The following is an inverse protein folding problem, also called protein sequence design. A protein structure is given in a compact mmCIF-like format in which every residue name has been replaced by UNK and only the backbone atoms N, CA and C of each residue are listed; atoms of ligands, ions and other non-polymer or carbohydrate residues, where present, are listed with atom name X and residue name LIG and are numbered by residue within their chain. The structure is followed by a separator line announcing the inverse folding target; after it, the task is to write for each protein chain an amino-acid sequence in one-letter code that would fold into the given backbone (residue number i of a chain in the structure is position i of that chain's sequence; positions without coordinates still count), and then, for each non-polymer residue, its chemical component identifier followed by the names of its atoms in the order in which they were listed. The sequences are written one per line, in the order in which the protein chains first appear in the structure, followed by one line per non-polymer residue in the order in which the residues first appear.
data_IF_248110288939
#
_entry.id   IF_248110288939
#
_cell.length_a   1.000
_cell.length_b   1.000
_cell.length_c   1.000
_cell.angle_alpha   90.00
_cell.angle_beta   90.00
_cell.angle_gamma   90.00
#
_symmetry.space_group_name_H-M   'P 1'
#
loop_
_entity.id
_entity.type
_entity.pdbx_description
1 polymer ?
#
# COMPACT_ATOMS: atom_id res chain seq x y z
N UNK A 1 5.04 23.14 -5.52
CA UNK A 1 4.11 23.50 -4.36
C UNK A 1 2.83 24.09 -5.94
N UNK A 2 3.38 24.87 -6.44
CA UNK A 2 2.24 24.97 -7.31
C UNK A 2 1.22 23.87 -8.14
N UNK A 3 2.23 22.94 -8.59
CA UNK A 3 1.34 22.23 -9.29
C UNK A 3 0.82 21.08 -8.30
N UNK A 4 1.13 20.86 -7.00
CA UNK A 4 0.51 20.14 -6.05
C UNK A 4 -0.71 20.60 -5.69
N UNK A 5 -0.92 21.95 -5.24
CA UNK A 5 -2.08 22.68 -5.13
C UNK A 5 -2.91 22.39 -5.89
N UNK A 6 -2.87 22.80 -7.11
CA UNK A 6 -3.63 22.79 -8.61
C UNK A 6 -4.28 21.14 -8.11
N UNK A 7 -3.48 20.03 -7.90
CA UNK A 7 -3.91 19.00 -7.83
C UNK A 7 -4.82 18.84 -6.88
N UNK A 8 -4.54 18.86 -5.60
CA UNK A 8 -4.92 18.91 -4.32
C UNK A 8 -5.63 20.06 -3.67
N UNK A 9 -6.88 20.78 -4.55
CA UNK A 9 -6.45 21.94 -3.92
C UNK A 9 -7.73 22.26 -2.71
N UNK A 10 -7.97 21.12 -2.13
CA UNK A 10 -8.30 21.07 -0.85
C UNK A 10 -7.55 20.52 0.34
N UNK A 11 -7.79 21.01 1.35
CA UNK A 11 -6.84 20.65 2.37
C UNK A 11 -8.37 19.34 3.25
N UNK A 12 -7.55 18.43 3.10
CA UNK A 12 -7.85 17.14 2.89
C UNK A 12 -6.86 16.46 4.57
N UNK A 13 -7.60 16.46 5.65
CA UNK A 13 -7.04 15.89 6.57
C UNK A 13 -6.91 14.36 5.97
N UNK A 14 -6.31 13.33 6.59
CA UNK A 14 -5.95 11.78 6.97
C UNK A 14 -7.06 11.84 7.98
N UNK A 15 -7.10 10.43 8.19
CA UNK A 15 -7.64 9.54 9.24
C UNK A 15 -7.38 8.01 9.29
N UNK A 16 -7.25 7.41 10.06
CA UNK A 16 -6.72 6.03 10.06
C UNK A 16 -8.35 5.39 11.09
N UNK A 17 -8.80 4.67 10.40
CA UNK A 17 -9.84 3.55 10.53
C UNK A 17 -9.35 2.27 10.66
N UNK A 18 -9.96 1.23 11.66
CA UNK A 18 -9.94 -0.10 11.93
C UNK A 18 -11.14 -0.50 11.63
N UNK A 19 -11.21 -1.21 10.01
CA UNK A 19 -12.23 -1.60 9.20
C UNK A 19 -12.03 -3.20 9.20
N UNK A 20 -13.20 -3.86 9.57
CA UNK A 20 -13.40 -5.42 9.40
C UNK A 20 -13.04 -5.63 7.77
N UNK A 21 -12.52 -6.86 7.14
CA UNK A 21 -12.82 -7.39 5.79
C UNK A 21 -14.15 -7.01 4.91
N UNK A 22 -15.36 -7.34 5.71
CA UNK A 22 -16.04 -7.30 5.29
C UNK A 22 -16.88 -5.13 4.84
N UNK A 23 -16.53 -4.61 5.85
CA UNK A 23 -16.84 -3.36 5.50
C UNK A 23 -15.57 -2.43 4.24
N UNK A 24 -14.79 -3.37 4.37
CA UNK A 24 -13.46 -2.84 3.41
C UNK A 24 -14.13 -3.30 1.92
N UNK A 25 -14.38 -4.33 2.03
CA UNK A 25 -15.39 -4.85 0.60
C UNK A 25 -16.62 -4.22 0.58
N UNK A 26 -17.54 -3.64 1.44
CA UNK A 26 -18.58 -2.78 1.35
C UNK A 26 -18.43 -1.46 0.43
N UNK A 27 -16.82 -0.98 1.29
CA UNK A 27 -16.60 0.32 0.92
C UNK A 27 -16.01 0.69 -0.95
N UNK A 28 -15.73 -1.22 -1.18
CA UNK A 28 -15.21 -0.91 -2.31
C UNK A 28 -16.52 -1.23 -3.79
N UNK A 29 -17.75 -1.99 -3.26
CA UNK A 29 -18.14 -1.90 -3.61
C UNK A 29 -18.74 -0.49 -4.34
N UNK A 30 -19.51 0.06 -3.24
CA UNK A 30 -19.78 1.43 -3.28
C UNK A 30 -18.71 2.21 -3.98
N UNK A 31 -17.52 2.27 -4.27
CA UNK A 31 -16.84 2.46 -5.03
C UNK A 31 -16.95 2.62 -6.64
N UNK A 32 -17.02 1.05 -7.25
CA UNK A 32 -17.62 1.17 -8.46
C UNK A 32 -18.65 1.14 -8.46
N UNK A 33 -19.89 0.97 -7.39
CA UNK A 33 -21.64 0.98 -8.04
C UNK A 33 -21.79 1.90 -9.04
N UNK A 34 -21.32 3.12 -9.51
CA UNK A 34 -21.67 4.08 -10.17
C UNK A 34 -20.95 3.95 -11.58
N UNK A 35 -19.63 3.38 -11.61
CA UNK A 35 -18.63 2.74 -13.04
C UNK A 35 -19.81 2.60 -14.17
N UNK A 36 -19.87 3.18 -14.99
CA UNK A 36 -18.77 4.07 -15.35
C UNK A 36 -19.01 5.70 -15.48
N UNK A 37 -19.78 5.99 -14.81
CA UNK A 37 -20.03 7.65 -14.67
C UNK A 37 -18.64 8.47 -13.82
N UNK A 38 -18.20 8.91 -14.46
CA UNK A 38 -16.94 9.93 -13.69
C UNK A 38 -17.45 10.62 -12.49
N UNK A 39 -18.18 10.02 -11.68
CA UNK A 39 -18.25 10.52 -10.23
C UNK A 39 -17.27 10.49 -9.76
N UNK A 40 -16.97 11.40 -8.27
CA UNK A 40 -16.02 11.23 -7.46
C UNK A 40 -15.67 10.34 -6.24
N UNK A 41 -16.90 9.29 -6.39
CA UNK A 41 -16.88 8.34 -5.46
C UNK A 41 -16.15 7.18 -5.78
N UNK A 42 -15.40 6.82 -6.97
CA UNK A 42 -14.88 5.81 -7.47
C UNK A 42 -12.79 5.91 -7.24
N UNK A 43 -12.55 4.97 -6.69
CA UNK A 43 -11.53 5.14 -5.41
C UNK A 43 -10.24 4.96 -6.23
N UNK A 44 -9.19 6.06 -6.00
CA UNK A 44 -8.13 5.42 -6.16
C UNK A 44 -7.13 5.02 -4.57
N UNK A 45 -6.93 3.49 -5.33
CA UNK A 45 -6.56 2.36 -4.05
C UNK A 45 -4.63 2.28 -3.81
N UNK A 46 -4.23 1.92 -2.67
CA UNK A 46 -2.98 1.55 -2.45
C UNK A 46 -3.04 0.43 -1.54
N UNK A 47 -2.29 -0.37 -1.32
CA UNK A 47 -2.05 -1.77 -0.80
C UNK A 47 -3.01 -2.61 -0.77
N UNK A 48 -4.18 -2.67 -1.73
CA UNK A 48 -5.69 -3.29 -2.16
C UNK A 48 -5.34 -3.48 -3.71
N UNK A 49 -5.21 -4.85 -4.13
CA UNK A 49 -5.79 -5.24 -5.36
C UNK A 49 -7.44 -5.86 -5.62
N UNK A 50 -8.01 -5.62 -6.71
CA UNK A 50 -9.55 -5.70 -6.91
C UNK A 50 -9.71 -6.05 -8.39
N UNK A 51 -10.74 -7.23 -8.51
CA UNK A 51 -11.74 -7.12 -9.82
C UNK A 51 -12.97 -7.03 -9.77
N UNK A 52 -13.76 -6.75 -10.37
CA UNK A 52 -15.27 -6.52 -10.45
C UNK A 52 -16.18 -6.39 -11.79
N UNK A 53 -17.08 -6.90 -12.18
CA UNK A 53 -17.57 -6.95 -12.98
C UNK A 53 -19.14 -5.62 -13.31
N UNK A 54 -18.51 -4.69 -14.18
CA UNK A 54 -19.60 -3.84 -14.07
C UNK A 54 -21.08 -4.23 -14.62
N UNK A 55 -21.20 -5.15 -15.53
CA UNK A 55 -22.67 -5.93 -15.57
C UNK A 55 -23.08 -6.26 -15.00
N UNK A 56 -22.94 -6.45 -13.12
CA UNK A 56 -23.81 -6.88 -11.77
C UNK A 56 -24.61 -5.40 -11.37
N UNK A 57 -25.43 -5.88 -10.31
CA UNK A 57 -26.03 -4.83 -9.99
C UNK A 57 -25.26 -4.08 -8.82
N UNK A 58 -24.83 -2.98 -8.65
CA UNK A 58 -24.49 -2.48 -7.90
C UNK A 58 -24.53 -2.89 -6.27
N UNK A 59 -23.20 -3.09 -5.53
CA UNK A 59 -23.50 -3.85 -4.29
C UNK A 59 -23.41 -5.27 -4.67
N UNK A 60 -23.27 -5.64 -5.83
CA UNK A 60 -22.82 -6.81 -6.26
C UNK A 60 -21.52 -7.10 -7.57
N UNK A 61 -20.71 -6.26 -8.00
CA UNK A 61 -19.69 -6.16 -8.54
C UNK A 61 -18.60 -6.91 -8.58
N UNK A 62 -17.88 -7.14 -6.96
CA UNK A 62 -16.97 -6.98 -6.68
C UNK A 62 -17.40 -8.90 -6.07
N UNK A 63 -16.37 -9.56 -6.12
CA UNK A 63 -16.42 -11.24 -5.75
C UNK A 63 -15.52 -11.03 -4.39
N UNK A 64 -15.40 -11.22 -3.61
CA UNK A 64 -14.33 -11.19 -1.90
C UNK A 64 -13.45 -11.97 -2.74
N UNK A 65 -13.35 -13.10 -3.56
CA UNK A 65 -12.38 -13.68 -4.18
C UNK A 65 -11.33 -13.33 -5.05
N UNK A 66 -11.41 -12.23 -5.52
CA UNK A 66 -10.47 -11.46 -6.32
C UNK A 66 -10.01 -10.06 -5.54
N UNK A 67 -10.45 -10.09 -4.16
CA UNK A 67 -10.00 -8.90 -3.65
C UNK A 67 -8.71 -9.61 -2.98
N UNK A 68 -7.75 -8.61 -3.03
CA UNK A 68 -6.36 -9.06 -2.07
C UNK A 68 -5.78 -7.64 -1.08
N UNK A 69 -5.64 -7.73 -0.08
CA UNK A 69 -5.22 -6.76 0.71
C UNK A 69 -3.37 -6.99 0.74
N UNK A 70 -2.33 -6.48 0.91
CA UNK A 70 -0.74 -6.09 0.38
C UNK A 70 -1.09 -7.88 -0.70
N UNK A 71 -0.47 -8.70 -0.38
CA UNK A 71 -0.14 -10.02 -0.88
C UNK A 71 -1.13 -11.10 -0.71
N UNK A 72 -2.26 -10.96 0.11
CA UNK A 72 -2.92 -12.14 0.86
C UNK A 72 -4.35 -11.52 0.34
N UNK A 73 -5.05 -12.56 0.26
CA UNK A 73 -6.87 -12.63 0.11
C UNK A 73 -7.59 -11.99 1.10
N UNK A 74 -8.80 -11.55 0.81
CA UNK A 74 -9.53 -10.62 1.77
C UNK A 74 -10.16 -11.57 2.97
N UNK A 75 -9.77 -11.86 4.05
CA UNK A 75 -10.31 -12.27 5.12
C UNK A 75 -11.44 -11.06 5.45
N UNK A 76 -13.15 -11.50 5.70
CA UNK A 76 -14.01 -11.10 5.96
C UNK A 76 -14.08 -10.39 7.90
N UNK A 77 -13.19 -11.27 8.26
CA UNK A 77 -13.46 -11.28 9.48
C UNK A 77 -12.80 -10.20 10.40
N UNK A 78 -11.56 -10.60 9.17
CA UNK A 78 -10.45 -10.05 9.99
C UNK A 78 -10.14 -8.34 10.02
N UNK A 79 -9.57 -7.33 11.13
CA UNK A 79 -9.57 -6.23 11.41
C UNK A 79 -8.42 -5.45 10.47
N UNK A 80 -8.69 -4.63 9.40
CA UNK A 80 -7.45 -3.92 8.79
C UNK A 80 -7.17 -2.40 9.07
N UNK A 81 -6.52 -1.71 9.13
CA UNK A 81 -5.79 -0.37 9.53
C UNK A 81 -6.18 -0.09 7.63
N UNK A 82 -7.46 1.23 7.72
CA UNK A 82 -7.41 2.23 6.43
C UNK A 82 -7.14 3.31 6.78
N UNK A 83 -6.23 3.84 5.62
CA UNK A 83 -6.38 5.14 5.48
C UNK A 83 -7.38 6.08 4.97
N UNK A 84 -7.83 6.59 5.18
CA UNK A 84 -9.09 7.82 4.46
C UNK A 84 -8.70 9.11 4.51
N UNK A 85 -9.22 9.72 3.79
CA UNK A 85 -10.09 11.40 3.98
C UNK A 85 -10.61 11.26 5.36
N UNK A 86 -10.62 12.41 5.76
CA UNK A 86 -12.14 13.14 6.70
C UNK A 86 -13.51 12.92 6.23
N UNK A 87 -13.03 13.77 5.07
CA UNK A 87 -14.35 13.31 3.78
C UNK A 87 -15.50 12.26 3.96
N UNK A 88 -14.90 11.07 3.79
CA UNK A 88 -15.24 9.58 3.56
C UNK A 88 -15.33 8.99 4.45
N UNK A 89 -14.44 9.83 6.00
CA UNK A 89 -14.77 8.71 6.94
C UNK A 89 -16.15 8.94 7.25
N UNK A 90 -16.96 10.80 7.37
CA UNK A 90 -17.94 11.19 7.71
C UNK A 90 -19.20 10.54 6.60
N UNK A 91 -18.63 9.39 5.64
CA UNK A 91 -19.29 8.79 5.26
C UNK A 91 -20.29 9.25 3.62
N UNK A 92 -19.69 10.67 3.31
CA UNK A 92 -19.86 10.99 1.80
C UNK A 92 -19.40 10.07 0.78
N UNK A 93 -19.76 10.83 -0.30
CA UNK A 93 -20.36 9.74 -1.28
C UNK A 93 -19.90 8.48 -1.29
N UNK A 94 -21.32 8.30 -0.63
CA UNK A 94 -21.77 6.82 0.13
C UNK A 94 -21.24 6.12 0.52
N UNK A 95 -19.96 6.70 1.08
CA UNK A 95 -18.99 5.97 1.99
C UNK A 95 -19.61 5.46 3.47
N UNK A 96 -21.02 5.75 3.71
CA UNK A 96 -21.36 5.62 5.11
C UNK A 96 -21.00 4.39 6.04
N UNK A 97 -20.71 2.93 5.53
CA UNK A 97 -19.93 2.11 6.15
C UNK A 97 -18.70 2.50 6.68
N UNK A 98 -17.96 3.41 6.60
CA UNK A 98 -16.91 4.04 7.63
C UNK A 98 -17.57 4.76 8.49
N UNK A 99 -18.69 5.30 8.50
CA UNK A 99 -18.93 5.71 10.03
C UNK A 99 -19.28 4.59 11.10
N UNK A 100 -19.64 3.52 10.62
CA UNK A 100 -19.45 2.47 11.70
C UNK A 100 -17.81 1.93 12.14
N UNK A 101 -16.90 2.37 11.62
CA UNK A 101 -15.58 1.71 12.10
C UNK A 101 -14.94 2.04 13.53
N UNK A 102 -13.86 2.17 14.04
CA UNK A 102 -13.29 2.68 14.91
C UNK A 102 -12.00 3.34 14.29
N UNK A 103 -11.77 4.81 14.92
CA UNK A 103 -11.08 5.68 14.68
C UNK A 103 -9.95 5.41 15.34
N UNK A 104 -8.94 4.63 14.56
CA UNK A 104 -7.32 4.38 14.99
C UNK A 104 -6.62 5.70 15.42
N UNK A 105 -6.58 6.77 14.12
CA UNK A 105 -6.38 7.71 14.73
C UNK A 105 -7.09 9.32 14.05
N UNK A 106 -7.40 10.24 14.61
CA UNK A 106 -7.70 11.46 14.55
C UNK A 106 -7.52 11.76 13.17
N UNK A 107 -7.99 13.05 12.66
CA UNK A 107 -7.59 14.26 11.96
C UNK A 107 -6.84 15.38 12.57
N UNK A 108 -6.69 15.26 14.04
CA UNK A 108 -5.59 16.29 14.52
C UNK A 108 -4.20 15.79 14.75
N UNK A 109 -4.40 14.39 14.66
CA UNK A 109 -3.46 13.60 14.76
C UNK A 109 -2.06 13.30 13.46
N UNK A 110 -3.27 13.21 12.65
CA UNK A 110 -2.22 12.99 12.00
C UNK A 110 -2.14 14.10 10.62
N UNK A 111 -1.22 13.97 9.60
CA UNK A 111 -0.90 15.04 8.71
C UNK A 111 -2.25 15.39 7.60
N UNK A 112 -2.21 16.45 7.26
CA UNK A 112 -3.16 16.96 6.01
C UNK A 112 -2.54 16.04 4.50
N UNK A 113 -3.55 15.42 3.59
CA UNK A 113 -3.06 14.44 2.80
C UNK A 113 -1.68 15.70 1.85
N UNK A 114 -1.80 16.71 1.37
CA UNK A 114 -0.78 17.56 0.81
C UNK A 114 0.71 17.36 1.42
N UNK A 115 0.76 17.62 2.93
CA UNK A 115 2.00 17.29 3.64
C UNK A 115 2.68 15.81 3.77
N UNK A 116 1.71 14.96 3.48
CA UNK A 116 1.96 13.33 3.56
C UNK A 116 2.33 13.17 2.16
N UNK A 117 2.33 13.97 0.93
CA UNK A 117 2.63 13.61 -0.66
C UNK A 117 3.49 14.47 -0.22
N UNK A 118 4.08 15.85 -0.15
CA UNK A 118 5.11 16.31 0.28
C UNK A 118 6.58 15.61 0.79
N UNK A 119 5.94 15.11 2.26
CA UNK A 119 6.88 14.26 2.66
C UNK A 119 7.61 12.87 1.91
N UNK A 120 6.60 12.44 1.13
CA UNK A 120 6.95 11.12 0.23
C UNK A 120 7.74 11.28 -0.51
N UNK A 121 7.57 12.70 -1.22
CA UNK A 121 8.64 13.21 -2.22
C UNK A 121 9.87 13.63 -1.69
N UNK A 122 9.98 14.02 -0.61
CA UNK A 122 11.11 14.49 -0.06
C UNK A 122 12.18 13.08 0.50
N UNK A 123 11.44 12.00 0.79
CA UNK A 123 12.21 10.72 1.19
C UNK A 123 12.44 10.22 -0.15
N UNK A 124 11.60 10.22 -1.11
CA UNK A 124 12.44 9.89 -2.47
C UNK A 124 13.88 10.37 -3.16
N UNK A 125 13.34 11.76 -2.72
CA UNK A 125 14.93 12.81 -3.08
C UNK A 125 15.85 12.78 -2.07
N UNK A 126 15.80 12.37 -1.16
CA UNK A 126 16.30 11.49 0.42
C UNK A 126 17.32 10.52 -0.20
N UNK A 127 16.47 9.25 -1.00
CA UNK A 127 17.24 7.90 -1.02
C UNK A 127 17.79 7.84 -2.61
N UNK A 128 17.13 8.34 -3.47
CA UNK A 128 17.88 9.19 -4.59
C UNK A 128 19.02 9.81 -4.59
N UNK A 129 19.66 9.95 -3.47
CA UNK A 129 20.87 10.82 -3.56
C UNK A 129 20.67 12.21 -4.12
N UNK A 130 19.49 12.76 -4.22
CA UNK A 130 19.35 14.27 -4.72
C UNK A 130 19.35 15.11 -3.57
N UNK A 131 18.80 14.70 -2.74
CA UNK A 131 18.97 15.56 -1.04
C UNK A 131 20.17 14.67 -0.05
N UNK A 132 20.56 15.30 0.72
CA UNK A 132 21.02 14.87 2.21
C UNK A 132 20.38 14.79 2.86
N UNK A 133 20.08 13.37 3.80
CA UNK A 133 19.11 13.44 4.98
C UNK A 133 20.53 14.15 6.12
N UNK A 134 19.61 14.50 7.16
CA UNK A 134 19.86 15.41 8.15
C UNK A 134 20.14 14.37 9.02
N UNK A 135 19.98 13.31 9.26
CA UNK A 135 19.81 12.10 10.35
C UNK A 135 20.64 11.10 9.48
N UNK A 136 21.28 9.88 10.55
CA UNK A 136 21.48 8.90 9.51
C UNK A 136 20.29 7.66 9.51
N UNK A 137 19.57 7.99 10.35
CA UNK A 137 18.09 7.31 10.39
C UNK A 137 17.19 7.45 8.98
N UNK A 138 16.90 6.82 8.44
CA UNK A 138 15.73 7.31 7.65
C UNK A 138 14.75 5.64 7.66
N UNK A 139 13.47 6.56 7.73
CA UNK A 139 11.82 4.97 7.53
C UNK A 139 11.90 5.02 5.84
N UNK A 140 11.87 3.47 5.95
CA UNK A 140 11.75 2.68 4.94
C UNK A 140 10.67 3.08 3.79
N UNK A 141 10.60 3.28 2.72
CA UNK A 141 9.60 3.39 1.49
C UNK A 141 9.13 2.24 1.37
N UNK A 142 9.30 0.94 1.75
CA UNK A 142 8.60 -0.03 1.33
C UNK A 142 7.43 -0.30 2.06
N UNK A 143 6.27 -0.36 1.68
CA UNK A 143 4.94 -0.75 3.10
C UNK A 143 5.43 -1.82 3.22
N UNK A 144 4.81 -1.81 5.11
CA UNK A 144 4.98 -2.59 5.61
C UNK A 144 4.06 -4.46 5.06
N UNK A 145 3.18 -4.55 4.72
CA UNK A 145 2.82 -5.33 4.05
C UNK A 145 3.45 -6.08 2.94
N UNK A 146 4.36 -5.54 2.10
CA UNK A 146 5.29 -6.30 1.45
C UNK A 146 6.06 -6.06 1.53
N UNK A 147 6.55 -6.45 2.98
CA UNK A 147 8.13 -6.50 3.41
C UNK A 147 8.44 -8.28 3.67
N UNK A 148 7.46 -8.93 3.77
CA UNK A 148 7.30 -10.19 3.92
C UNK A 148 7.05 -11.32 2.87
N UNK A 149 6.55 -10.82 1.58
CA UNK A 149 6.48 -10.98 0.35
C UNK A 149 8.20 -10.45 -0.48
N UNK A 150 8.22 -9.64 -0.03
CA UNK A 150 9.51 -8.94 -0.44
C UNK A 150 10.96 -9.65 -0.19
N UNK A 151 10.65 -10.31 1.18
CA UNK A 151 11.73 -11.14 1.62
C UNK A 151 12.27 -12.03 0.83
N UNK A 152 10.30 -12.68 0.86
CA UNK A 152 10.41 -14.27 -0.11
C UNK A 152 11.27 -14.05 -1.42
N UNK A 153 10.42 -13.00 -1.96
CA UNK A 153 10.68 -12.66 -3.63
C UNK A 153 12.17 -12.60 -3.88
N UNK A 154 12.98 -12.18 -2.55
CA UNK A 154 14.54 -11.98 -2.88
C UNK A 154 14.72 -13.72 -2.67
N UNK A 155 14.34 -14.10 -1.87
CA UNK A 155 14.81 -15.77 -1.75
C UNK A 155 14.52 -16.56 -3.10
N UNK A 156 13.51 -16.21 -3.42
CA UNK A 156 12.82 -17.09 -4.85
C UNK A 156 13.33 -16.37 -5.99
N UNK A 157 14.06 -15.37 -6.08
CA UNK A 157 14.35 -14.96 -7.54
C UNK A 157 15.82 -14.50 -7.40
N UNK A 158 16.42 -15.77 -7.60
CA UNK A 158 17.58 -15.97 -8.39
C UNK A 158 17.77 -15.27 -9.75
N UNK A 159 17.38 -14.17 -9.88
CA UNK A 159 17.28 -13.30 -10.93
C UNK A 159 18.73 -12.42 -10.75
N UNK A 160 19.37 -12.27 -11.65
CA UNK A 160 20.89 -11.84 -11.85
C UNK A 160 20.92 -10.27 -12.16
N UNK A 161 20.91 -9.56 -10.83
CA UNK A 161 21.47 -8.22 -11.13
C UNK A 161 22.59 -8.10 -12.14
N UNK A 162 22.59 -7.63 -13.09
CA UNK A 162 23.58 -6.66 -13.64
C UNK A 162 24.95 -5.98 -13.02
N UNK A 163 26.12 -6.36 -13.05
CA UNK A 163 26.81 -6.07 -12.20
C UNK A 163 27.25 -4.88 -12.46
N UNK A 164 26.92 -3.29 -11.64
CA UNK A 164 27.64 -1.46 -11.78
C UNK A 164 29.27 -1.85 -11.63
N UNK A 165 29.72 -1.76 -12.62
CA UNK A 165 31.29 -1.71 -12.56
C UNK A 165 31.76 -0.24 -12.23
N UNK A 166 32.33 -0.67 -10.83
CA UNK A 166 33.53 -0.24 -10.07
C UNK A 166 34.54 -0.15 -10.59
N UNK A 167 35.22 0.50 -11.54
CA UNK A 167 36.84 0.76 -11.34
C UNK A 167 37.22 0.82 -10.34
N UNK A 168 37.91 -0.74 -9.67
CA UNK A 168 39.07 -0.41 -9.26
C UNK A 168 40.39 -1.48 -9.39
N UNK A 169 41.38 -1.15 -9.97
CA UNK A 169 42.21 -2.47 -10.17
C UNK A 169 42.96 -3.67 -9.70
N UNK A 170 42.67 -3.50 -8.50
CA UNK A 170 43.13 -4.82 -7.60
C UNK A 170 41.82 -5.79 -7.73
N UNK A 171 40.99 -5.55 -8.15
CA UNK A 171 39.71 -6.75 -8.08
C UNK A 171 39.69 -8.14 -8.67
N UNK A 172 41.00 -8.09 -9.85
CA UNK A 172 41.22 -9.20 -10.59
C UNK A 172 41.56 -10.60 -10.00
N UNK A 173 42.18 -10.24 -8.99
CA UNK A 173 42.51 -11.44 -7.68
C UNK A 173 41.69 -12.35 -7.46
N UNK A 174 40.76 -11.89 -7.69
CA UNK A 174 39.25 -12.40 -6.28
C UNK A 174 37.80 -12.69 -7.57
N UNK A 175 37.97 -13.09 -8.76
CA UNK A 175 36.92 -13.43 -10.11
C UNK A 175 36.15 -14.76 -10.03
N UNK A 176 36.30 -15.57 -9.09
CA UNK A 176 35.96 -16.90 -8.61
C UNK A 176 34.76 -16.97 -7.50
N UNK A 177 34.78 -15.97 -6.48
CA UNK A 177 34.18 -16.29 -5.18
C UNK A 177 32.92 -15.76 -4.73
N UNK A 178 32.53 -14.31 -5.74
CA UNK A 178 31.39 -14.30 -5.44
C UNK A 178 30.09 -14.58 -6.24
N UNK A 179 29.59 -15.22 -5.90
CA UNK A 179 27.99 -16.21 -6.24
C UNK A 179 26.94 -15.09 -5.79
N UNK A 180 26.16 -14.77 -6.54
CA UNK A 180 24.89 -14.08 -6.00
C UNK A 180 24.60 -13.13 -5.28
N UNK A 181 24.87 -11.67 -5.50
CA UNK A 181 24.25 -10.66 -4.74
C UNK A 181 23.08 -10.66 -4.35
N UNK A 182 22.00 -10.88 -3.41
CA UNK A 182 20.48 -11.22 -3.06
C UNK A 182 20.20 -9.66 -3.50
N UNK A 183 19.26 -9.33 -3.70
CA UNK A 183 18.39 -7.77 -3.91
C UNK A 183 18.18 -7.28 -2.57
N UNK A 184 18.74 -6.63 -2.43
CA UNK A 184 18.96 -6.02 -0.80
C UNK A 184 17.58 -4.53 -0.72
N UNK A 185 16.86 -4.70 0.51
CA UNK A 185 15.82 -3.89 1.25
C UNK A 185 16.25 -2.34 0.19
N UNK A 186 17.44 -2.39 0.30
CA UNK A 186 17.55 -0.99 -0.66
C UNK A 186 17.08 -0.47 -1.97
N UNK A 187 17.87 -2.05 -3.02
CA UNK A 187 17.52 -1.76 -4.00
C UNK A 187 16.21 -1.87 -4.49
N UNK A 188 15.10 -2.69 -3.49
CA UNK A 188 13.76 -2.89 -3.66
C UNK A 188 13.26 -1.60 -3.81
N UNK A 189 13.55 -0.67 -2.62
CA UNK A 189 13.07 0.41 -2.20
C UNK A 189 13.78 1.08 -3.69
N UNK A 190 14.85 1.51 -4.22
CA UNK A 190 15.08 2.41 -5.49
C UNK A 190 14.00 1.88 -6.67
N UNK A 191 14.22 0.38 -6.22
CA UNK A 191 12.71 0.17 -7.68
C UNK A 191 11.70 0.59 -7.72
N UNK A 192 11.51 0.80 -6.63
CA UNK A 192 9.84 1.26 -6.11
C UNK A 192 10.05 2.93 -5.81
N UNK A 193 10.87 4.02 -5.84
CA UNK A 193 11.06 5.25 -5.72
C UNK A 193 11.15 5.65 -7.45
N UNK A 194 11.12 4.53 -8.60
CA UNK A 194 11.11 5.28 -9.56
C UNK A 194 10.06 5.98 -10.03
N UNK A 195 9.75 7.39 -10.44
CA UNK A 195 8.73 7.77 -10.52
C UNK A 195 8.00 7.49 -12.30
N UNK A 196 8.64 6.36 -12.72
CA UNK A 196 8.19 6.66 -13.76
C UNK A 196 6.63 5.53 -14.13
N UNK A 197 5.91 6.27 -14.95
CA UNK A 197 4.26 5.70 -14.87
C UNK A 197 4.66 4.85 -15.18
N UNK A 198 3.68 3.30 -14.58
CA UNK A 198 3.87 2.42 -15.12
C UNK A 198 1.92 1.19 -14.57
N UNK A 199 1.91 0.76 -15.03
CA UNK A 199 0.37 0.55 -14.71
C UNK A 199 0.51 -0.57 -14.25
N UNK A 200 0.11 -0.40 -12.65
CA UNK A 200 0.30 -1.83 -11.71
C UNK A 200 -1.16 -2.75 -11.57
N UNK A 201 -1.81 -2.25 -12.54
CA UNK A 201 -3.39 -3.00 -12.26
C UNK A 201 -3.86 -3.53 -11.09
N UNK A 202 -3.96 -2.77 -10.07
CA UNK A 202 -4.60 -2.69 -8.52
C UNK A 202 -6.23 -2.94 -8.77
N UNK A 203 -7.01 -1.85 -9.75
CA UNK A 203 -8.46 -2.14 -10.02
C UNK A 203 -8.04 -2.34 -11.70
N UNK A 204 -9.41 -3.85 -11.72
CA UNK A 204 -9.36 -4.28 -12.87
C UNK A 204 -10.59 -4.93 -13.32
N UNK A 205 -11.18 -4.56 -14.71
CA UNK A 205 -12.56 -5.23 -15.01
C UNK A 205 -12.02 -6.57 -15.06
N UNK A 206 -13.30 -7.36 -14.26
CA UNK A 206 -13.52 -8.87 -14.58
C UNK A 206 -13.54 -9.34 -15.93
N UNK A 207 -13.03 -9.89 -15.83
CA UNK A 207 -12.95 -11.09 -17.25
C UNK A 207 -12.25 -12.75 -17.71
N UNK A 208 -12.54 -13.48 -18.20
CA UNK A 208 -12.32 -14.61 -17.87
C UNK A 208 -10.91 -14.80 -17.87
N UNK A 209 -9.89 -13.80 -18.74
CA UNK A 209 -8.25 -14.45 -18.45
C UNK A 209 -8.27 -13.34 -17.38
N UNK A 210 -8.48 -12.50 -16.77
CA UNK A 210 -8.51 -12.04 -15.13
C UNK A 210 -8.79 -13.03 -14.18
N UNK A 211 -9.63 -13.71 -14.44
CA UNK A 211 -10.39 -14.76 -13.56
C UNK A 211 -9.76 -15.76 -13.65
N UNK A 212 -9.09 -16.60 -14.57
CA UNK A 212 -7.76 -17.82 -14.58
C UNK A 212 -6.47 -17.32 -14.09
N UNK A 213 -6.61 -15.68 -14.13
CA UNK A 213 -4.81 -15.62 -13.24
C UNK A 213 -5.39 -15.63 -12.32
N UNK A 214 -6.31 -15.02 -11.35
CA UNK A 214 -6.66 -15.23 -10.44
C UNK A 214 -6.36 -16.44 -9.53
N UNK A 215 -7.12 -17.23 -10.05
CA UNK A 215 -7.13 -18.25 -9.51
C UNK A 215 -6.18 -19.44 -9.62
N UNK A 216 -5.10 -19.15 -10.66
CA UNK A 216 -3.74 -19.72 -10.57
C UNK A 216 -2.95 -19.03 -9.50
N UNK A 217 -3.06 -17.57 -9.21
CA UNK A 217 -2.38 -16.67 -8.05
C UNK A 217 -3.15 -17.27 -6.49
N UNK A 218 -4.12 -17.87 -6.35
CA UNK A 218 -4.54 -18.62 -5.32
C UNK A 218 -4.02 -19.70 -4.92
N UNK A 219 -3.86 -20.43 -5.85
CA UNK A 219 -3.66 -22.25 -6.08
C UNK A 219 -1.98 -21.73 -5.97
N UNK A 220 -1.00 -21.19 -6.13
CA UNK A 220 0.13 -20.78 -5.91
C UNK A 220 0.63 -20.28 -4.89
N UNK A 221 -0.32 -19.56 -4.24
CA UNK A 221 0.22 -18.61 -2.84
C UNK A 221 -1.33 -19.47 -1.99
N UNK A 222 -0.52 -20.70 -1.41
CA UNK A 222 -1.28 -20.98 -0.01
C UNK A 222 -1.46 -20.01 0.87
N UNK A 223 -2.77 -19.97 1.38
CA UNK A 223 -3.23 -18.94 2.00
C UNK A 223 -2.93 -18.90 3.70
N UNK A 224 -3.00 -17.85 3.92
CA UNK A 224 -2.26 -17.72 5.54
C UNK A 224 -0.67 -17.37 5.25
N UNK A 225 -0.30 -15.92 5.60
CA UNK A 225 1.14 -15.54 5.82
C UNK A 225 0.57 -14.03 6.19
N UNK A 226 0.08 -13.94 7.61
CA UNK A 226 1.27 -13.42 8.53
C UNK A 226 -0.07 -12.75 9.47
N UNK A 227 -0.44 -13.50 10.38
CA UNK A 227 -0.73 -12.81 11.92
C UNK A 227 0.16 -11.54 12.37
N UNK A 228 0.14 -10.46 11.81
CA UNK A 228 0.81 -9.23 12.27
C UNK A 228 -0.93 -8.12 12.93
N UNK A 229 -1.21 -9.28 14.15
CA UNK A 229 -0.27 -9.22 14.76
C UNK A 229 -0.04 -7.58 15.32
N UNK A 230 -0.44 -6.52 14.63
CA UNK A 230 0.01 -5.04 15.16
C UNK A 230 -0.61 -5.33 16.81
N UNK A 231 -0.07 -5.65 18.09
CA UNK A 231 -0.27 -6.15 19.43
C UNK A 231 -0.73 -4.34 19.55
N UNK A 232 -2.10 -4.03 19.80
CA UNK A 232 -2.78 -2.51 20.40
C UNK A 232 -1.89 -2.47 21.85
N UNK A 233 -1.01 -1.53 21.72
CA UNK A 233 0.07 -1.16 22.75
C UNK A 233 -0.89 -1.03 23.75
N UNK A 234 -1.60 -1.66 25.19
CA UNK A 234 -2.60 -1.11 25.36
C UNK A 234 -2.10 0.34 26.36
N UNK A 235 -2.67 1.37 26.10
CA UNK A 235 -2.84 3.21 25.99
C UNK A 235 -1.55 3.05 27.78
N UNK A 236 -1.05 3.38 27.49
CA UNK A 236 0.10 3.62 28.70
C UNK A 236 -0.69 4.53 29.67
N UNK A 237 -1.61 3.83 30.36
CA UNK A 237 -2.16 4.76 31.60
C UNK A 237 -0.69 5.79 32.53
N UNK A 238 -0.50 6.48 32.01
CA UNK A 238 0.34 8.08 32.17
C UNK A 238 0.04 7.89 33.60
N UNK A 239 1.04 7.36 34.48
CA UNK A 239 0.97 7.35 35.99
C UNK A 239 1.73 8.64 36.24
N UNK A 240 1.33 10.08 36.14
CA UNK A 240 1.81 11.44 36.52
C UNK A 240 0.99 11.60 38.12
N UNK A 241 1.19 10.64 39.06
CA UNK A 241 1.15 11.42 40.20
C UNK A 241 1.53 11.93 40.95
N UNK A 242 0.98 13.61 41.01
CA UNK A 242 1.60 14.34 41.75
C UNK A 242 2.39 14.42 43.01
N UNK A 243 3.80 14.62 43.04
CA UNK A 243 4.73 15.03 44.57
C UNK A 243 4.80 16.18 43.83
#
# INVERSE_FOLDING_TARGET
MRDLVTILPMIDSLIVLSATGDQVLQALENGVSQYPKLEGRFPQVSGVTFAFDPKKPPGQRIDPQFVRIGDEPLDKTQKYRLVTKNYLAQGRDGYDVFKDCEVVMSEDESPELCTAVQNHFQAIKILTGVARPRTHHRQSLVCLSRRHSLVRTCEDVSVKAPLKRGFSLDASARRGLFRQRQASLEDVEHETCKMEPKVENRIVILTEEVEKKFRQENEVHPLSLVEEVIEEEPASSGSFEKN
#
